data_IF_066227167304
#
_entry.id   IF_066227167304
#
_cell.length_a   1.000
_cell.length_b   1.000
_cell.length_c   1.000
_cell.angle_alpha   90.00
_cell.angle_beta   90.00
_cell.angle_gamma   90.00
#
_symmetry.space_group_name_H-M   'P 1'
#
loop_
_entity.id
_entity.type
_entity.pdbx_description
1 polymer ?
#
# COMPACT_ATOMS: atom_id res chain seq x y z
N UNK A 1 -32.03 -17.65 -12.09
CA UNK A 1 -33.21 -18.41 -13.09
C UNK A 1 -33.81 -18.11 -13.95
N UNK A 2 -33.90 -16.61 -14.10
CA UNK A 2 -34.43 -15.67 -15.27
C UNK A 2 -33.41 -16.16 -16.37
N UNK A 3 -32.20 -15.71 -15.98
CA UNK A 3 -31.46 -15.91 -17.52
C UNK A 3 -30.90 -17.52 -17.50
N UNK A 4 -31.19 -18.05 -16.76
CA UNK A 4 -30.62 -20.06 -17.36
C UNK A 4 -31.83 -20.23 -18.23
N UNK A 5 -33.27 -19.93 -18.15
CA UNK A 5 -34.42 -19.77 -19.24
C UNK A 5 -34.34 -19.37 -20.34
N UNK A 6 -33.56 -17.78 -20.36
CA UNK A 6 -33.20 -17.29 -21.44
C UNK A 6 -32.01 -18.06 -22.26
N UNK A 7 -31.13 -18.29 -21.69
CA UNK A 7 -30.27 -19.69 -22.63
C UNK A 7 -30.57 -21.00 -22.79
N UNK A 8 -31.95 -21.52 -22.29
CA UNK A 8 -32.76 -22.59 -22.60
C UNK A 8 -32.40 -23.81 -21.96
N UNK A 9 -31.72 -23.10 -20.69
CA UNK A 9 -31.61 -24.15 -19.83
C UNK A 9 -32.57 -24.11 -18.27
N UNK A 10 -32.82 -25.43 -18.28
CA UNK A 10 -34.03 -25.37 -17.00
C UNK A 10 -34.14 -24.99 -15.86
N UNK A 11 -32.76 -24.69 -15.53
CA UNK A 11 -33.29 -24.16 -14.15
C UNK A 11 -31.53 -23.78 -13.32
N UNK A 12 -31.27 -22.95 -12.19
CA UNK A 12 -30.01 -23.65 -11.19
C UNK A 12 -30.51 -24.21 -10.01
N UNK A 13 -29.63 -24.55 -9.72
CA UNK A 13 -29.24 -25.16 -8.00
C UNK A 13 -29.63 -24.17 -7.16
N UNK A 14 -30.41 -24.52 -6.13
CA UNK A 14 -30.47 -23.07 -4.98
C UNK A 14 -28.94 -23.10 -4.69
N UNK A 15 -27.90 -23.76 -4.26
CA UNK A 15 -26.37 -23.46 -3.59
C UNK A 15 -26.24 -22.53 -4.96
N UNK A 16 -26.26 -22.82 -6.19
CA UNK A 16 -25.91 -21.59 -6.79
C UNK A 16 -25.89 -20.27 -6.69
N UNK A 17 -26.85 -19.95 -5.93
CA UNK A 17 -27.43 -18.82 -5.55
C UNK A 17 -26.16 -18.29 -4.31
N UNK A 18 -26.25 -18.75 -3.49
CA UNK A 18 -24.71 -18.74 -2.36
C UNK A 18 -23.50 -18.89 -2.88
N UNK A 19 -23.00 -19.39 -4.01
CA UNK A 19 -21.59 -19.26 -4.70
C UNK A 19 -22.02 -17.90 -5.15
N UNK A 20 -22.76 -17.93 -5.76
CA UNK A 20 -22.84 -16.49 -6.54
C UNK A 20 -22.34 -14.91 -5.67
N UNK A 21 -22.73 -15.19 -4.33
CA UNK A 21 -23.01 -13.88 -3.46
C UNK A 21 -21.37 -14.52 -2.62
N UNK A 22 -21.10 -15.09 -2.49
CA UNK A 22 -19.26 -15.63 -1.73
C UNK A 22 -18.63 -14.98 -3.42
N UNK A 23 -18.88 -15.11 -4.28
CA UNK A 23 -17.77 -14.84 -5.38
C UNK A 23 -17.98 -13.30 -6.08
N UNK A 24 -19.36 -13.01 -5.64
CA UNK A 24 -19.27 -11.06 -5.69
C UNK A 24 -18.51 -10.37 -4.48
N UNK A 25 -19.13 -11.09 -3.36
CA UNK A 25 -18.46 -10.40 -2.20
C UNK A 25 -16.98 -10.59 -2.48
N UNK A 26 -16.38 -11.30 -2.93
CA UNK A 26 -15.01 -11.72 -3.17
C UNK A 26 -13.92 -11.04 -4.25
N UNK A 27 -14.82 -10.46 -5.17
CA UNK A 27 -15.10 -9.30 -6.25
C UNK A 27 -15.21 -8.36 -5.90
N UNK A 28 -15.74 -7.79 -4.72
CA UNK A 28 -15.53 -6.35 -3.87
C UNK A 28 -14.73 -5.95 -3.25
N UNK A 29 -14.48 -7.08 -2.76
CA UNK A 29 -13.07 -7.07 -1.63
C UNK A 29 -11.54 -6.75 -2.64
N UNK A 30 -11.29 -7.59 -3.56
CA UNK A 30 -10.57 -7.34 -4.95
C UNK A 30 -10.16 -5.80 -5.23
N UNK A 31 -11.69 -5.26 -6.13
CA UNK A 31 -11.40 -4.31 -6.19
C UNK A 31 -11.27 -2.80 -5.21
N UNK A 32 -12.03 -3.22 -4.23
CA UNK A 32 -11.57 -2.42 -2.78
C UNK A 32 -10.38 -2.25 -2.31
N UNK A 33 -9.81 -3.67 -1.90
CA UNK A 33 -8.35 -3.78 -1.65
C UNK A 33 -7.35 -3.29 -2.77
N UNK A 34 -7.51 -3.09 -4.24
CA UNK A 34 -6.68 -2.74 -5.10
C UNK A 34 -6.41 -0.93 -5.28
N UNK A 35 -7.69 -0.38 -4.94
CA UNK A 35 -7.87 1.03 -4.66
C UNK A 35 -7.11 1.33 -3.53
N UNK A 36 -7.28 1.12 -2.23
CA UNK A 36 -6.68 0.74 -1.06
C UNK A 36 -5.14 0.50 -0.95
N UNK A 37 -4.81 -0.14 -2.18
CA UNK A 37 -3.11 -0.52 -2.00
C UNK A 37 -2.44 0.33 -3.00
N UNK A 38 -3.22 1.56 -3.67
CA UNK A 38 -2.67 2.42 -4.29
C UNK A 38 -2.56 3.70 -3.22
N UNK A 39 -3.13 4.13 -2.64
CA UNK A 39 -3.47 4.87 -1.49
C UNK A 39 -2.80 4.77 -0.39
N UNK A 40 -2.56 3.93 0.35
CA UNK A 40 -2.15 3.12 1.59
C UNK A 40 -1.06 2.30 1.98
N UNK A 41 -0.12 1.94 2.07
CA UNK A 41 0.59 1.32 2.43
C UNK A 41 0.21 -0.26 2.98
N UNK A 42 0.87 -1.06 2.65
CA UNK A 42 0.39 -2.73 2.98
C UNK A 42 1.43 -3.49 3.40
N UNK A 43 1.10 -4.86 4.04
CA UNK A 43 2.04 -5.82 3.62
C UNK A 43 1.90 -6.92 3.20
N UNK A 44 2.51 -7.57 2.93
CA UNK A 44 2.39 -9.01 1.98
C UNK A 44 2.86 -10.30 2.88
N UNK A 45 1.94 -11.31 2.84
CA UNK A 45 2.23 -12.51 3.24
C UNK A 45 2.54 -13.23 1.83
N UNK A 46 4.07 -14.04 1.95
CA UNK A 46 4.65 -14.22 0.91
C UNK A 46 4.16 -13.54 -0.40
N UNK A 47 3.99 -13.77 -1.47
CA UNK A 47 4.06 -13.20 -2.77
C UNK A 47 2.23 -12.36 -3.40
N UNK A 48 1.54 -13.15 -3.05
CA UNK A 48 -0.13 -12.71 -3.79
C UNK A 48 -1.18 -12.34 -2.58
N UNK A 49 -0.33 -12.40 -1.25
CA UNK A 49 -1.48 -12.25 -0.12
C UNK A 49 -1.33 -10.70 1.08
N UNK A 50 -2.46 -9.90 0.50
CA UNK A 50 -2.12 -8.68 1.08
C UNK A 50 -3.10 -8.50 2.07
N UNK A 51 -2.62 -7.93 3.06
CA UNK A 51 -2.77 -7.91 4.63
C UNK A 51 -2.01 -6.77 5.21
N UNK A 52 -2.83 -6.18 6.52
CA UNK A 52 -2.37 -4.74 7.35
C UNK A 52 -2.64 -3.74 6.20
N UNK A 53 -3.41 -3.31 5.39
CA UNK A 53 -3.61 -2.45 4.67
C UNK A 53 -4.10 -0.81 5.34
N UNK A 54 -3.70 0.05 4.56
CA UNK A 54 -4.31 1.43 5.48
C UNK A 54 -2.96 2.02 6.46
N UNK A 55 -2.00 1.20 6.61
CA UNK A 55 -0.30 1.64 7.20
C UNK A 55 0.05 2.75 6.41
N UNK A 56 1.26 3.69 6.69
CA UNK A 56 1.77 4.72 6.22
C UNK A 56 3.33 3.93 5.43
N UNK A 57 2.80 4.62 4.12
CA UNK A 57 3.84 4.30 3.64
C UNK A 57 5.61 4.48 3.59
N UNK A 58 6.31 3.75 3.98
CA UNK A 58 8.16 4.59 4.42
C UNK A 58 8.06 5.14 3.13
N UNK A 59 9.21 6.46 3.31
CA UNK A 59 9.76 6.84 1.81
C UNK A 59 10.59 6.22 1.30
N UNK A 60 10.40 6.41 -0.24
CA UNK A 60 10.79 4.94 -0.32
C UNK A 60 12.62 5.86 -0.80
N UNK A 61 12.83 7.38 -0.65
CA UNK A 61 14.07 8.39 -0.49
C UNK A 61 14.76 8.10 0.40
N UNK A 62 14.11 7.55 1.41
CA UNK A 62 14.83 7.72 2.77
C UNK A 62 15.48 5.87 2.80
N UNK A 63 16.45 6.03 2.37
CA UNK A 63 17.67 4.60 2.36
C UNK A 63 17.68 4.34 4.24
N UNK A 64 17.80 3.19 4.26
CA UNK A 64 17.81 2.89 5.73
C UNK A 64 19.52 2.78 5.75
N UNK A 65 20.07 3.86 6.47
CA UNK A 65 21.66 4.25 6.53
C UNK A 65 21.97 3.85 8.09
N UNK A 66 21.12 3.01 8.52
CA UNK A 66 21.76 2.54 9.86
C UNK A 66 23.04 1.50 9.53
N UNK A 67 23.09 0.74 8.72
CA UNK A 67 24.24 -0.05 7.90
C UNK A 67 24.72 0.38 7.00
N UNK A 68 24.72 1.56 6.95
CA UNK A 68 25.82 2.55 5.62
C UNK A 68 27.56 2.36 6.69
N UNK A 69 27.25 3.47 7.32
CA UNK A 69 28.08 4.06 8.57
C UNK A 69 28.39 3.09 9.48
N UNK A 70 29.52 2.26 10.36
CA UNK A 70 30.17 1.88 11.15
C UNK A 70 31.61 2.77 11.77
N UNK A 71 30.99 3.33 13.04
CA UNK A 71 31.88 4.05 13.32
C UNK A 71 33.31 3.67 13.35
N UNK A 72 33.21 2.69 14.11
CA UNK A 72 34.46 1.40 14.36
C UNK A 72 34.88 1.01 13.14
N UNK A 73 34.32 1.02 12.23
CA UNK A 73 35.68 0.72 11.01
C UNK A 73 36.82 1.29 10.82
N UNK A 74 36.74 2.99 11.19
CA UNK A 74 37.29 3.82 10.87
C UNK A 74 38.47 4.02 12.65
N UNK A 75 38.58 3.13 13.29
CA UNK A 75 39.79 2.97 14.37
C UNK A 75 39.37 4.28 15.54
N UNK A 76 38.01 5.04 15.82
CA UNK A 76 37.82 5.78 16.81
C UNK A 76 37.68 5.07 17.74
N UNK A 77 38.72 5.27 19.02
CA UNK A 77 39.27 4.30 20.25
C UNK A 77 39.62 5.49 21.26
N UNK A 78 38.42 5.57 21.96
CA UNK A 78 39.10 6.46 23.39
C UNK A 78 39.22 5.10 24.42
N UNK A 79 39.96 5.23 24.96
CA UNK A 79 40.58 4.72 26.33
C UNK A 79 40.75 5.85 27.58
N UNK A 80 39.42 5.19 28.33
CA UNK A 80 39.66 6.20 29.22
C UNK A 80 40.05 5.45 30.80
N UNK A 81 41.24 6.36 31.15
CA UNK A 81 42.23 6.13 31.91
C UNK A 81 41.63 6.10 33.28
N UNK A 82 40.19 6.17 33.94
CA UNK A 82 39.60 5.86 34.86
C UNK A 82 39.84 4.37 35.53
N UNK A 83 40.07 4.33 36.70
CA UNK A 83 40.16 2.89 37.53
C UNK A 83 39.06 1.61 37.13
N UNK A 84 37.92 3.04 36.73
CA UNK A 84 36.51 1.67 36.30
C UNK A 84 36.06 2.06 35.23
N UNK A 85 37.44 1.78 34.26
CA UNK A 85 36.63 1.66 32.96
C UNK A 85 36.74 0.66 32.27
N UNK A 86 35.21 0.74 32.16
CA UNK A 86 34.73 -0.44 31.20
C UNK A 86 34.59 -0.47 29.52
N UNK A 87 36.27 -0.79 29.12
CA UNK A 87 36.74 -1.20 27.80
C UNK A 87 36.10 0.01 26.94
N UNK A 88 36.79 -0.39 25.75
CA UNK A 88 37.01 1.01 24.93
C UNK A 88 36.34 1.27 24.33
N UNK A 89 35.62 2.61 24.36
CA UNK A 89 34.45 3.04 23.93
C UNK A 89 34.45 3.77 22.54
N UNK A 90 33.66 4.06 21.72
CA UNK A 90 33.47 4.67 20.62
C UNK A 90 32.62 5.81 20.43
N UNK A 91 32.74 6.74 21.25
CA UNK A 91 31.26 7.79 21.38
C UNK A 91 31.31 8.39 20.16
N UNK A 92 29.88 8.56 19.65
CA UNK A 92 29.46 9.15 18.00
C UNK A 92 30.06 10.94 18.55
N UNK A 93 30.12 11.58 17.49
CA UNK A 93 31.14 12.45 16.86
C UNK A 93 29.67 13.43 17.12
N UNK A 94 30.03 14.79 17.40
CA UNK A 94 28.73 15.90 16.81
C UNK A 94 27.99 15.76 15.58
N UNK A 95 29.14 15.84 14.52
CA UNK A 95 28.34 15.67 13.24
C UNK A 95 27.25 14.53 12.90
N UNK A 96 28.35 13.67 13.48
CA UNK A 96 27.29 11.76 14.03
C UNK A 96 25.97 12.36 14.30
N UNK A 97 25.98 12.69 15.48
CA UNK A 97 24.57 13.20 16.37
C UNK A 97 23.92 13.76 15.96
N UNK A 98 24.33 14.88 14.76
CA UNK A 98 23.33 15.75 14.28
C UNK A 98 22.94 14.92 12.86
N UNK A 99 24.15 14.40 12.01
CA UNK A 99 23.38 13.73 11.04
C UNK A 99 22.39 12.65 11.88
N UNK A 100 22.09 11.78 12.81
CA UNK A 100 21.34 11.04 13.27
C UNK A 100 19.88 11.90 13.82
N UNK A 101 20.14 12.81 14.65
CA UNK A 101 18.96 13.66 14.59
C UNK A 101 18.12 14.14 13.57
N UNK A 102 19.08 14.58 12.31
CA UNK A 102 18.35 15.42 11.12
C UNK A 102 17.90 13.70 10.26
N UNK A 103 18.26 12.77 10.31
CA UNK A 103 17.31 11.53 10.13
C UNK A 103 16.62 10.90 10.29
N UNK A 104 16.29 11.38 11.81
CA UNK A 104 14.87 11.14 12.52
C UNK A 104 13.99 11.90 12.50
N UNK A 105 14.38 13.55 12.28
CA UNK A 105 13.48 14.54 11.76
C UNK A 105 12.85 13.92 10.84
N UNK A 106 13.83 13.64 9.41
CA UNK A 106 12.88 13.44 8.39
C UNK A 106 12.18 12.34 8.26
N UNK A 107 13.02 11.19 8.99
CA UNK A 107 11.26 10.01 9.26
C UNK A 107 10.39 10.59 10.14
N UNK A 108 10.22 11.43 10.70
CA UNK A 108 9.00 11.58 11.68
C UNK A 108 8.17 11.98 11.24
N UNK A 109 7.96 12.38 9.83
CA UNK A 109 6.38 12.30 9.59
C UNK A 109 7.02 12.21 7.87
N UNK A 110 5.65 11.13 7.85
CA UNK A 110 4.33 10.80 7.14
C UNK A 110 3.35 11.61 6.92
N UNK A 111 3.31 12.10 5.86
CA UNK A 111 2.48 13.23 4.68
C UNK A 111 1.30 14.15 6.16
N UNK A 112 1.42 15.28 6.65
CA UNK A 112 0.81 16.13 7.64
C UNK A 112 -0.82 15.75 7.25
N UNK A 113 -1.14 15.87 5.42
CA UNK A 113 -2.77 15.74 5.24
C UNK A 113 -2.90 14.43 5.20
N UNK A 114 -4.03 13.84 6.26
CA UNK A 114 -4.50 12.70 6.04
C UNK A 114 -5.09 12.92 4.95
N UNK A 115 -4.50 11.98 3.94
CA UNK A 115 -4.95 11.43 2.46
C UNK A 115 -6.54 11.16 2.68
N UNK A 116 -7.30 12.30 2.28
CA UNK A 116 -8.60 12.20 2.67
C UNK A 116 -9.58 11.55 2.78
N UNK A 117 -10.36 11.04 4.48
CA UNK A 117 -10.83 9.56 4.53
C UNK A 117 -11.91 9.07 3.71
N UNK A 118 -12.15 9.92 2.93
CA UNK A 118 -13.12 9.67 1.65
C UNK A 118 -11.93 9.71 0.28
N UNK A 119 -12.84 7.91 -0.51
CA UNK A 119 -12.18 7.24 -2.06
C UNK A 119 -13.40 7.93 -2.98
N UNK A 120 -12.05 9.11 -3.55
CA UNK A 120 -12.77 9.55 -4.81
C UNK A 120 -12.66 8.55 -5.88
N UNK A 121 -13.62 9.26 -6.96
CA UNK A 121 -14.21 8.20 -7.99
C UNK A 121 -12.64 8.56 -8.86
N UNK A 122 -12.01 9.42 -8.85
CA UNK A 122 -11.02 9.54 -10.21
C UNK A 122 -9.85 8.74 -9.68
N UNK A 123 -9.63 8.13 -8.15
CA UNK A 123 -8.90 7.28 -7.69
C UNK A 123 -9.24 6.13 -7.95
N UNK A 124 -10.17 5.67 -7.74
CA UNK A 124 -11.21 4.57 -8.80
C UNK A 124 -10.56 4.25 -10.03
N UNK A 125 -10.88 5.10 -10.88
CA UNK A 125 -10.56 5.52 -12.37
C UNK A 125 -8.99 5.08 -12.55
N UNK A 126 -8.32 5.45 -11.80
CA UNK A 126 -6.85 5.40 -11.86
C UNK A 126 -6.66 3.63 -11.35
N UNK A 127 -6.82 3.44 -10.63
CA UNK A 127 -6.62 2.32 -10.55
C UNK A 127 -6.69 1.08 -11.01
N UNK A 128 -8.52 1.42 -12.16
CA UNK A 128 -8.50 0.37 -12.65
C UNK A 128 -7.92 0.87 -14.38
N UNK A 129 -7.19 1.83 -14.55
CA UNK A 129 -6.53 1.76 -15.33
C UNK A 129 -5.04 1.14 -15.40
N UNK A 130 -4.59 1.11 -14.02
CA UNK A 130 -3.04 0.43 -13.62
C UNK A 130 -3.33 -0.27 -13.44
N UNK A 131 -4.35 -1.21 -13.34
CA UNK A 131 -4.86 -2.65 -12.56
C UNK A 131 -6.00 -3.20 -13.25
N UNK A 132 -6.19 -3.54 -14.76
CA UNK A 132 -6.62 -3.96 -15.70
C UNK A 132 -7.20 -5.24 -15.45
N UNK A 133 -6.20 -6.33 -14.69
CA UNK A 133 -6.44 -7.72 -14.85
C UNK A 133 -7.70 -7.80 -12.66
N UNK A 134 -8.06 -6.69 -12.34
CA UNK A 134 -9.23 -6.97 -11.43
C UNK A 134 -10.58 -7.36 -11.67
N UNK A 135 -10.53 -6.67 -13.40
CA UNK A 135 -12.40 -7.14 -13.76
C UNK A 135 -11.63 -7.87 -15.30
N UNK A 136 -11.48 -8.97 -14.76
CA UNK A 136 -11.02 -10.20 -16.15
C UNK A 136 -11.71 -10.11 -17.64
N UNK A 137 -13.49 -9.64 -17.66
CA UNK A 137 -13.99 -9.53 -18.61
C UNK A 137 -13.71 -8.42 -19.37
N UNK A 138 -13.13 -8.10 -20.60
CA UNK A 138 -12.90 -7.20 -20.99
C UNK A 138 -14.18 -6.15 -21.46
N UNK A 139 -15.60 -6.81 -22.00
CA UNK A 139 -16.46 -6.62 -22.40
C UNK A 139 -17.15 -5.56 -21.46
N UNK A 140 -17.19 -5.95 -19.99
CA UNK A 140 -17.55 -5.22 -18.72
C UNK A 140 -16.64 -4.26 -18.15
N UNK A 141 -15.30 -4.70 -18.41
CA UNK A 141 -14.10 -3.83 -18.56
C UNK A 141 -14.58 -2.08 -19.18
N UNK A 142 -14.42 -2.44 -20.16
CA UNK A 142 -14.56 -1.01 -21.37
C UNK A 142 -15.54 -0.20 -21.18
N UNK A 143 -17.15 -0.83 -21.05
CA UNK A 143 -18.50 -0.42 -20.83
C UNK A 143 -18.50 0.66 -19.86
N UNK A 144 -17.97 0.35 -18.34
CA UNK A 144 -17.57 0.57 -17.67
C UNK A 144 -16.94 1.58 -17.19
N UNK A 145 -15.16 1.57 -17.72
CA UNK A 145 -14.57 2.41 -17.62
C UNK A 145 -14.96 3.80 -18.89
N UNK A 146 -16.20 3.60 -20.04
CA UNK A 146 -16.56 4.70 -20.54
C UNK A 146 -17.58 5.22 -20.00
N UNK A 147 -18.14 4.78 -19.08
CA UNK A 147 -19.76 5.17 -18.53
C UNK A 147 -18.87 6.34 -17.32
N UNK A 148 -17.72 5.72 -16.73
CA UNK A 148 -16.73 5.82 -15.58
C UNK A 148 -16.13 7.26 -16.20
N UNK A 149 -15.68 7.57 -17.10
CA UNK A 149 -15.09 8.45 -17.91
C UNK A 149 -15.50 9.73 -17.90
N UNK A 150 -17.40 9.41 -18.60
CA UNK A 150 -18.52 10.53 -18.83
C UNK A 150 -18.81 11.19 -17.74
N UNK A 151 -18.69 10.17 -16.22
CA UNK A 151 -19.14 10.32 -15.33
C UNK A 151 -18.37 11.87 -14.76
N UNK A 152 -17.13 11.61 -14.90
CA UNK A 152 -15.88 12.67 -14.47
C UNK A 152 -15.52 13.81 -15.48
N UNK A 153 -16.06 13.50 -16.80
CA UNK A 153 -16.26 14.46 -18.01
C UNK A 153 -17.23 15.52 -17.93
N UNK A 154 -18.47 15.45 -17.21
CA UNK A 154 -19.76 16.21 -17.36
C UNK A 154 -20.03 17.06 -15.98
N UNK A 155 -20.01 17.99 -16.78
CA UNK A 155 -20.25 19.66 -15.71
C UNK A 155 -21.04 19.74 -15.00
N UNK A 156 -21.54 18.29 -13.93
CA UNK A 156 -22.63 18.23 -13.68
C UNK A 156 -22.31 18.13 -11.43
N UNK A 157 -20.93 18.34 -11.61
CA UNK A 157 -21.13 18.25 -9.96
C UNK A 157 -19.83 19.37 -10.33
#
# INVERSE_FOLDING_TARGET
MLAAWELGLEGADDDAADIVVVAVQNFLKNVISAVLAQRKGYKTHGKYFMYDIGGDMPNMWLRNSAKLYDPQSWGRVNVDDGVDSLGPRCPPTIDEMEHSAVFEIACSAPNPEPNEDRLTIDEFYNTLLTHRNIIACHSIYAINMERLSVMLNHPSY
#
